data_IF_108481934426
#
_entry.id   IF_108481934426
#
_cell.length_a   1.000
_cell.length_b   1.000
_cell.length_c   1.000
_cell.angle_alpha   90.00
_cell.angle_beta   90.00
_cell.angle_gamma   90.00
#
_symmetry.space_group_name_H-M   'P 1'
#
loop_
_entity.id
_entity.type
_entity.pdbx_description
1 polymer ?
#
# COMPACT_ATOMS: atom_id res chain seq x y z
N UNK A 1 37.23 -1.69 4.60
CA UNK A 1 36.63 -1.15 6.19
C UNK A 1 35.94 -3.01 6.21
N UNK A 2 36.02 -3.25 7.90
CA UNK A 2 35.19 -4.70 8.31
C UNK A 2 33.62 -4.10 8.22
N UNK A 3 32.68 -4.57 7.91
CA UNK A 3 31.40 -4.84 7.71
C UNK A 3 31.21 -4.77 9.25
N UNK A 4 30.40 -3.58 10.30
CA UNK A 4 30.36 -3.44 11.62
C UNK A 4 28.83 -3.88 11.53
N UNK A 5 29.19 -5.26 11.57
CA UNK A 5 27.24 -5.49 12.04
C UNK A 5 26.30 -4.80 11.29
N UNK A 6 26.32 -4.62 10.02
CA UNK A 6 24.72 -3.80 8.96
C UNK A 6 24.94 -5.40 8.28
N UNK A 7 23.82 -5.93 8.69
CA UNK A 7 22.99 -6.63 8.09
C UNK A 7 22.45 -5.96 6.67
N UNK A 8 22.97 -6.24 5.60
CA UNK A 8 21.72 -5.67 4.43
C UNK A 8 20.38 -6.68 4.50
N UNK A 9 19.51 -5.96 5.07
CA UNK A 9 17.81 -6.69 4.46
C UNK A 9 17.32 -6.25 3.00
N UNK A 10 17.34 -7.00 1.96
CA UNK A 10 16.47 -7.16 0.90
C UNK A 10 15.34 -7.16 0.97
N UNK A 11 14.45 -6.96 1.69
CA UNK A 11 13.04 -7.45 1.85
C UNK A 11 12.01 -6.89 0.94
N UNK A 12 12.44 -5.84 0.10
CA UNK A 12 11.49 -5.10 -0.65
C UNK A 12 11.76 -5.78 -2.55
N UNK A 13 13.21 -5.61 -2.74
CA UNK A 13 13.64 -5.75 -3.86
C UNK A 13 13.99 -7.52 -4.13
N UNK A 14 13.84 -8.04 -3.20
CA UNK A 14 14.30 -9.76 -3.49
C UNK A 14 13.24 -10.68 -4.62
N UNK A 15 13.82 -11.09 -5.08
CA UNK A 15 12.45 -11.98 -6.23
C UNK A 15 11.73 -12.23 -5.45
N UNK A 16 10.31 -12.16 -5.75
CA UNK A 16 8.84 -13.12 -4.77
C UNK A 16 8.07 -13.87 -5.95
N UNK A 17 7.89 -15.03 -5.76
CA UNK A 17 6.68 -15.19 -6.85
C UNK A 17 5.02 -14.97 -6.02
N UNK A 18 4.41 -13.63 -6.87
CA UNK A 18 2.86 -13.00 -6.10
C UNK A 18 2.18 -14.25 -6.24
N UNK A 19 1.52 -15.31 -7.00
CA UNK A 19 0.66 -16.33 -6.69
C UNK A 19 1.43 -16.90 -5.83
N UNK A 20 2.06 -17.73 -4.88
CA UNK A 20 2.28 -18.16 -4.18
C UNK A 20 2.18 -17.12 -2.76
N UNK A 21 2.00 -16.28 -2.52
CA UNK A 21 1.89 -15.30 -1.61
C UNK A 21 0.72 -14.65 -1.93
N UNK A 22 -0.04 -14.49 -2.61
CA UNK A 22 -1.48 -14.27 -2.85
C UNK A 22 -2.48 -16.36 -2.68
N UNK A 23 -1.91 -16.54 -3.14
CA UNK A 23 -2.57 -18.11 -2.40
C UNK A 23 -2.80 -18.95 -1.18
N UNK A 24 -1.26 -18.01 -0.11
CA UNK A 24 -1.26 -17.86 0.81
C UNK A 24 -2.24 -17.01 1.62
N UNK A 25 -2.41 -15.96 1.60
CA UNK A 25 -3.60 -14.80 1.70
C UNK A 25 -4.74 -15.35 1.51
N UNK A 26 -5.15 -16.04 0.43
CA UNK A 26 -6.54 -16.60 -0.06
C UNK A 26 -6.97 -17.51 0.69
N UNK A 27 -6.30 -18.29 1.52
CA UNK A 27 -6.46 -19.41 2.88
C UNK A 27 -6.49 -18.31 3.90
N UNK A 28 -6.68 -17.51 4.59
CA UNK A 28 -6.68 -16.52 5.35
C UNK A 28 -8.28 -15.79 5.32
N UNK A 29 -8.90 -15.48 6.39
CA UNK A 29 -9.85 -14.74 6.66
C UNK A 29 -9.64 -13.68 6.96
N UNK A 30 -10.10 -12.49 6.74
CA UNK A 30 -9.91 -10.88 6.79
C UNK A 30 -9.22 -10.72 7.97
N UNK A 31 -9.76 -11.34 9.04
CA UNK A 31 -9.09 -11.32 10.72
C UNK A 31 -7.79 -11.70 10.66
N UNK A 32 -7.43 -12.69 10.49
CA UNK A 32 -6.28 -12.98 10.14
C UNK A 32 -5.13 -12.49 9.39
N UNK A 33 -5.68 -11.98 8.54
CA UNK A 33 -4.99 -10.83 7.95
C UNK A 33 -4.43 -9.76 8.94
N UNK A 34 -5.28 -8.51 9.14
CA UNK A 34 -5.81 -7.78 9.93
C UNK A 34 -4.31 -8.18 11.00
N UNK A 35 -4.95 -9.27 11.74
CA UNK A 35 -3.96 -9.74 13.00
C UNK A 35 -2.82 -10.32 12.68
N UNK A 36 -2.37 -10.63 11.65
CA UNK A 36 -0.65 -10.53 11.12
C UNK A 36 -0.33 -9.21 10.80
N UNK A 37 -0.98 -8.32 10.19
CA UNK A 37 -0.24 -6.98 9.94
C UNK A 37 -0.24 -6.12 11.06
N UNK A 38 -1.18 -6.54 12.28
CA UNK A 38 -1.11 -5.89 13.70
C UNK A 38 -0.04 -6.42 14.70
N UNK A 39 0.59 -7.88 14.44
CA UNK A 39 1.19 -8.19 15.38
C UNK A 39 2.83 -7.93 14.48
N UNK A 40 2.79 -7.82 12.94
CA UNK A 40 4.28 -7.29 12.49
C UNK A 40 4.49 -6.28 13.00
N UNK A 41 3.60 -5.29 13.97
CA UNK A 41 4.05 -4.09 14.20
C UNK A 41 3.84 -3.23 12.81
N UNK A 42 3.58 -3.23 11.96
CA UNK A 42 4.53 -2.16 10.95
C UNK A 42 3.56 -0.80 10.69
N UNK A 43 4.25 0.11 10.98
CA UNK A 43 3.81 1.32 10.89
C UNK A 43 3.63 2.05 9.49
N UNK A 44 2.53 2.85 8.93
CA UNK A 44 2.63 3.60 7.54
C UNK A 44 3.72 4.14 7.20
N UNK A 45 4.43 3.86 6.23
CA UNK A 45 5.68 4.35 6.13
C UNK A 45 5.44 5.49 4.82
N UNK A 46 4.99 6.01 4.74
CA UNK A 46 4.51 7.29 4.29
C UNK A 46 4.57 8.90 4.93
N UNK A 47 5.68 9.08 6.46
CA UNK A 47 5.70 9.77 7.37
C UNK A 47 4.71 9.83 8.91
N UNK A 48 3.22 9.64 8.35
CA UNK A 48 2.74 9.98 9.97
C UNK A 48 2.97 8.56 10.92
N UNK A 49 3.01 7.83 10.42
CA UNK A 49 3.71 6.24 11.47
C UNK A 49 2.27 5.55 12.05
N UNK A 50 1.30 6.12 11.39
CA UNK A 50 0.04 5.12 11.99
C UNK A 50 0.15 3.58 11.83
N UNK A 51 -0.21 2.82 12.92
CA UNK A 51 -0.80 1.93 12.68
C UNK A 51 -1.38 0.84 11.75
N UNK A 52 -1.04 0.13 10.59
CA UNK A 52 -1.16 -0.02 9.69
C UNK A 52 -2.86 -1.15 10.04
N UNK A 53 -2.37 -2.19 10.28
CA UNK A 53 -3.45 -3.35 10.93
C UNK A 53 -4.76 -2.61 11.70
N UNK A 54 -4.03 -1.57 12.41
CA UNK A 54 -4.93 -1.00 13.03
C UNK A 54 -6.38 0.07 12.32
N UNK A 55 -5.60 1.00 11.33
CA UNK A 55 -6.53 1.10 9.98
C UNK A 55 -6.98 0.44 9.29
N UNK A 56 -6.67 -0.95 8.93
CA UNK A 56 -7.49 -1.54 8.37
C UNK A 56 -8.89 -2.34 9.21
N UNK A 57 -8.48 -3.02 10.49
CA UNK A 57 -9.41 -2.78 11.35
C UNK A 57 -10.56 -2.25 11.44
N UNK A 58 -10.05 -0.61 11.52
CA UNK A 58 -11.02 0.79 11.65
C UNK A 58 -12.10 0.63 9.99
N UNK A 59 -11.55 0.27 9.11
CA UNK A 59 -12.01 0.32 7.72
C UNK A 59 -12.88 -1.06 7.49
N UNK A 60 -12.39 -1.92 8.18
CA UNK A 60 -13.40 -3.48 8.06
C UNK A 60 -14.38 -3.02 8.77
N UNK A 61 -14.27 -2.81 10.54
CA UNK A 61 -15.79 -2.42 11.15
C UNK A 61 -16.80 -1.96 10.11
N UNK A 62 -16.76 -0.87 9.24
CA UNK A 62 -17.61 0.10 8.91
C UNK A 62 -18.98 -1.11 8.10
N UNK A 63 -19.59 -1.17 8.19
CA UNK A 63 -20.77 -1.37 7.19
C UNK A 63 -21.37 -0.50 5.92
N UNK A 64 -20.17 -0.77 4.73
CA UNK A 64 -20.99 -0.13 3.95
C UNK A 64 -20.61 -1.67 2.58
N UNK A 65 -21.31 -1.39 1.15
CA UNK A 65 -21.39 -2.70 0.45
C UNK A 65 -20.19 -2.16 -0.82
N UNK A 66 -19.61 -1.05 -0.11
CA UNK A 66 -18.46 -0.26 -1.15
C UNK A 66 -17.54 -0.20 -0.12
N UNK A 67 -15.98 -0.51 -0.46
CA UNK A 67 -14.62 -0.14 0.06
C UNK A 67 -13.79 0.23 -0.95
N UNK A 68 -12.80 0.69 -0.17
CA UNK A 68 -11.84 1.40 -1.40
C UNK A 68 -10.38 1.10 -0.80
N UNK A 69 -9.13 0.30 -1.32
CA UNK A 69 -7.96 0.75 -1.44
C UNK A 69 -7.20 1.35 -1.47
N UNK A 70 -6.57 2.37 -1.40
CA UNK A 70 -5.79 3.68 -1.80
C UNK A 70 -4.60 3.50 -1.86
N UNK A 71 -3.70 3.27 -2.70
CA UNK A 71 -1.86 3.58 -2.74
C UNK A 71 -1.84 4.79 -3.05
N UNK A 72 -1.36 5.82 -2.09
CA UNK A 72 -0.88 6.79 -2.13
C UNK A 72 0.77 7.08 -2.74
N UNK A 73 0.93 6.72 -4.24
CA UNK A 73 1.74 7.08 -4.63
C UNK A 73 2.53 8.61 -5.64
N UNK A 74 1.99 9.90 -4.87
CA UNK A 74 2.71 10.94 -4.89
C UNK A 74 3.77 11.60 -4.51
N UNK A 75 4.88 10.77 -3.87
CA UNK A 75 5.81 10.98 -3.60
C UNK A 75 6.34 12.45 -3.75
N UNK A 76 5.52 13.59 -3.15
CA UNK A 76 6.06 14.80 -3.29
C UNK A 76 7.14 15.89 -2.34
N UNK A 77 7.83 14.67 -1.14
CA UNK A 77 8.63 15.42 -0.13
C UNK A 77 9.82 15.51 -1.12
N UNK A 78 10.49 16.71 -1.11
CA UNK A 78 12.51 16.82 -1.59
C UNK A 78 13.27 15.66 -1.23
N UNK A 79 13.52 15.57 -1.67
CA UNK A 79 14.45 14.05 -1.84
C UNK A 79 13.98 12.72 -1.51
N UNK A 80 13.13 12.45 -1.74
CA UNK A 80 12.71 11.21 -1.82
C UNK A 80 12.08 10.78 -3.28
N UNK A 81 11.96 8.95 -3.93
CA UNK A 81 12.68 8.45 -4.43
C UNK A 81 12.11 6.93 -4.50
N UNK A 82 11.75 6.63 -3.05
CA UNK A 82 11.73 5.58 -3.00
C UNK A 82 10.41 4.64 -3.33
N UNK A 83 9.60 5.82 -3.67
CA UNK A 83 8.00 4.69 -4.37
C UNK A 83 8.21 4.66 -5.86
N UNK A 84 8.72 5.75 -6.66
CA UNK A 84 9.33 5.81 -8.00
C UNK A 84 9.93 4.19 -8.32
N UNK A 85 11.16 4.14 -7.17
CA UNK A 85 11.93 3.12 -7.43
C UNK A 85 11.52 1.12 -6.92
N UNK A 86 10.28 1.62 -5.82
CA UNK A 86 9.24 0.24 -5.81
C UNK A 86 8.76 0.26 -6.66
N UNK A 87 8.04 0.94 -7.55
CA UNK A 87 6.96 1.06 -8.36
C UNK A 87 7.84 0.22 -9.73
N UNK A 88 8.80 0.77 -9.80
CA UNK A 88 9.65 0.72 -11.34
C UNK A 88 10.64 -0.67 -11.22
N UNK A 89 10.52 -1.06 -10.10
CA UNK A 89 11.41 -2.79 -9.64
C UNK A 89 9.91 -3.80 -9.57
N UNK A 90 9.23 -3.46 -8.31
CA UNK A 90 8.67 -4.44 -8.11
C UNK A 90 7.44 -4.47 -8.00
N UNK A 91 6.45 -3.31 -9.15
CA UNK A 91 4.89 -2.93 -8.76
C UNK A 91 4.32 -3.68 -8.28
N UNK A 92 4.21 -5.33 -9.19
CA UNK A 92 3.70 -6.22 -9.01
C UNK A 92 3.57 -6.87 -7.41
N UNK A 93 4.36 -6.58 -6.83
CA UNK A 93 4.21 -6.46 -5.49
C UNK A 93 3.09 -5.27 -4.65
N UNK A 94 3.04 -4.54 -4.62
CA UNK A 94 2.42 -2.92 -4.39
C UNK A 94 1.16 -3.63 -4.61
N UNK A 95 0.56 -3.90 -6.04
CA UNK A 95 -0.76 -4.57 -6.34
C UNK A 95 -0.95 -5.73 -5.77
N UNK A 96 -0.07 -6.76 -5.37
CA UNK A 96 -0.40 -7.55 -4.50
C UNK A 96 -0.46 -7.73 -3.03
N UNK A 97 0.06 -6.50 -2.22
CA UNK A 97 -0.39 -5.77 -1.07
C UNK A 97 -1.68 -4.71 -0.97
N UNK A 98 -1.90 -4.57 -2.37
CA UNK A 98 -3.32 -3.73 -2.55
C UNK A 98 -4.26 -4.90 -2.28
N UNK A 99 -4.40 -6.28 -2.80
CA UNK A 99 -5.38 -7.16 -3.41
C UNK A 99 -5.15 -7.96 -1.54
N UNK A 100 -4.30 -8.46 -1.17
CA UNK A 100 -4.53 -8.45 0.34
C UNK A 100 -5.24 -7.50 1.21
N UNK A 101 -5.07 -6.51 1.14
CA UNK A 101 -5.54 -5.09 1.90
C UNK A 101 -7.39 -5.30 1.45
N UNK A 102 -7.13 -5.23 0.72
CA UNK A 102 -8.41 -5.35 0.11
C UNK A 102 -9.65 -6.74 0.60
N UNK A 103 -8.84 -7.78 0.40
CA UNK A 103 -9.29 -8.52 1.21
C UNK A 103 -9.53 -8.64 2.74
N UNK A 104 -8.30 -8.00 2.94
CA UNK A 104 -8.44 -7.67 4.97
C UNK A 104 -10.12 -6.67 5.35
N UNK A 105 -9.83 -5.79 4.36
CA UNK A 105 -10.84 -4.83 4.68
C UNK A 105 -11.91 -5.00 3.93
N UNK A 106 -12.38 -6.27 2.98
CA UNK A 106 -13.73 -6.51 2.43
C UNK A 106 -13.83 -5.34 1.23
N UNK A 107 -12.49 -4.63 0.38
CA UNK A 107 -13.20 -4.10 -0.31
C UNK A 107 -12.60 -4.47 -2.05
N UNK A 108 -13.06 -4.04 -2.90
CA UNK A 108 -13.32 -5.19 -4.54
C UNK A 108 -12.34 -4.15 -5.25
N UNK A 109 -12.19 -2.84 -5.15
CA UNK A 109 -11.21 -1.60 -6.01
C UNK A 109 -10.33 -1.04 -5.06
N UNK A 110 -9.05 -0.86 -5.82
CA UNK A 110 -8.29 -0.36 -5.63
C UNK A 110 -7.74 0.77 -6.71
N UNK A 111 -7.31 1.95 -5.84
CA UNK A 111 -6.79 3.24 -6.76
C UNK A 111 -5.44 3.60 -6.38
N UNK A 112 -4.52 3.28 -7.72
CA UNK A 112 -3.04 3.75 -7.09
C UNK A 112 -3.08 5.64 -7.66
N UNK A 113 -2.75 6.29 -7.06
CA UNK A 113 -2.93 7.58 -7.35
C UNK A 113 -1.24 7.91 -7.64
N UNK A 114 -0.87 7.92 -8.56
CA UNK A 114 0.42 7.96 -9.20
C UNK A 114 0.67 9.55 -9.39
N UNK A 115 1.61 10.07 -8.92
CA UNK A 115 1.84 11.48 -9.13
C UNK A 115 2.18 12.33 -10.92
N UNK A 116 1.50 13.27 -11.06
CA UNK A 116 1.80 13.79 -12.47
C UNK A 116 3.09 13.23 -13.14
N UNK A 117 4.45 13.65 -12.65
CA UNK A 117 5.68 13.72 -13.04
C UNK A 117 6.43 12.17 -13.23
N UNK A 118 5.53 11.04 -12.50
CA UNK A 118 5.88 9.83 -12.66
C UNK A 118 5.22 9.52 -14.42
N UNK A 119 4.52 10.11 -14.81
CA UNK A 119 3.91 9.55 -15.95
C UNK A 119 4.37 8.75 -16.99
N UNK A 120 5.86 8.97 -16.97
CA UNK A 120 6.91 7.96 -17.51
C UNK A 120 6.91 6.04 -17.42
N UNK A 121 6.22 6.33 -16.30
CA UNK A 121 6.46 5.17 -15.68
C UNK A 121 4.96 4.33 -15.88
N UNK A 122 4.02 4.68 -16.17
CA UNK A 122 2.72 4.74 -16.47
C UNK A 122 2.48 2.85 -17.19
N UNK A 123 3.04 3.82 -18.66
CA UNK A 123 3.06 2.35 -19.33
C UNK A 123 3.62 1.27 -19.31
N UNK A 124 4.15 0.86 -18.46
CA UNK A 124 5.18 0.02 -17.95
C UNK A 124 4.30 -0.76 -16.71
N UNK A 125 4.01 0.60 -15.80
CA UNK A 125 2.82 0.02 -14.67
C UNK A 125 1.50 -0.41 -15.39
N UNK A 126 1.09 0.05 -16.34
CA UNK A 126 0.00 -0.43 -17.07
C UNK A 126 -0.06 -1.90 -17.49
N UNK A 127 0.99 -2.47 -18.33
CA UNK A 127 1.54 -3.76 -19.01
C UNK A 127 1.16 -4.79 -17.55
N UNK A 128 2.35 -4.08 -16.62
CA UNK A 128 2.41 -4.91 -15.45
C UNK A 128 1.34 -5.30 -14.57
N UNK A 129 0.25 -4.30 -14.39
CA UNK A 129 -1.24 -4.56 -14.23
C UNK A 129 -2.11 -5.32 -14.32
N UNK A 130 -1.99 -4.98 -16.38
CA UNK A 130 -2.81 -6.18 -16.71
C UNK A 130 -2.11 -7.48 -16.70
N UNK A 131 -0.88 -7.76 -16.31
CA UNK A 131 -0.65 -9.30 -16.51
C UNK A 131 -0.80 -9.38 -14.85
N UNK A 132 -0.96 -8.70 -13.85
CA UNK A 132 -1.58 -8.95 -12.46
C UNK A 132 -2.93 -9.41 -12.12
N UNK A 133 -3.93 -8.67 -12.95
CA UNK A 133 -5.27 -8.88 -13.36
C UNK A 133 -5.59 -10.08 -13.80
N UNK A 134 -4.55 -10.49 -14.64
CA UNK A 134 -4.99 -12.13 -15.20
C UNK A 134 -4.60 -13.00 -14.19
N UNK A 135 -3.48 -12.45 -13.50
CA UNK A 135 -2.88 -13.47 -12.51
C UNK A 135 -4.50 -13.47 -11.08
N UNK A 136 -4.84 -12.67 -10.69
CA UNK A 136 -5.87 -12.37 -9.82
C UNK A 136 -6.92 -13.79 -10.33
N UNK A 137 -7.49 -13.22 -11.73
CA UNK A 137 -8.44 -14.13 -12.49
C UNK A 137 -8.38 -15.47 -12.21
N UNK A 138 -6.79 -16.14 -12.44
CA UNK A 138 -6.56 -17.68 -12.36
C UNK A 138 -6.80 -17.77 -10.89
N UNK A 139 -6.56 -17.04 -9.64
CA UNK A 139 -6.52 -17.33 -8.47
C UNK A 139 -7.69 -17.35 -7.78
N UNK A 140 -9.45 -16.93 -8.47
CA UNK A 140 -10.48 -16.43 -8.28
C UNK A 140 -10.47 -15.08 -7.61
N UNK A 141 -9.51 -13.91 -7.15
CA UNK A 141 -9.77 -12.57 -7.04
C UNK A 141 -10.80 -11.79 -7.19
N UNK A 142 -11.56 -11.60 -6.34
CA UNK A 142 -12.64 -10.18 -6.78
C UNK A 142 -11.83 -9.07 -6.56
N UNK A 143 -10.98 -8.68 -7.11
CA UNK A 143 -10.03 -7.22 -6.97
C UNK A 143 -9.96 -6.75 -8.33
N UNK A 144 -10.11 -5.31 -8.17
CA UNK A 144 -9.47 -4.62 -9.24
C UNK A 144 -8.57 -3.48 -8.55
N UNK A 145 -7.70 -3.18 -10.09
CA UNK A 145 -7.14 -1.60 -9.44
C UNK A 145 -7.05 -1.09 -11.09
N UNK A 146 -7.19 0.88 -10.49
CA UNK A 146 -6.74 1.69 -11.66
C UNK A 146 -5.92 2.33 -11.22
N UNK A 147 -5.25 3.05 -11.90
CA UNK A 147 -4.56 4.13 -11.76
C UNK A 147 -5.20 5.34 -11.85
N UNK A 148 -5.04 6.42 -11.18
CA UNK A 148 -5.51 7.61 -11.19
C UNK A 148 -4.20 8.73 -11.32
N UNK A 149 -4.49 9.42 -12.22
CA UNK A 149 -3.09 10.39 -12.31
C UNK A 149 -3.06 11.98 -11.52
N UNK A 150 -2.20 12.37 -10.77
CA UNK A 150 -1.93 13.46 -10.58
C UNK A 150 -1.97 14.54 -11.12
N UNK A 151 -2.00 16.10 -10.50
CA UNK A 151 -1.67 16.92 -11.56
C UNK A 151 -0.77 17.79 -11.00
N UNK A 152 0.45 17.40 -10.61
CA UNK A 152 1.92 18.29 -9.96
C UNK A 152 1.80 19.26 -8.42
N UNK A 153 0.70 18.74 -7.77
CA UNK A 153 0.01 19.33 -6.85
C UNK A 153 0.49 18.69 -5.47
N UNK A 154 1.47 19.20 -4.75
CA UNK A 154 2.57 18.75 -3.33
C UNK A 154 1.35 18.14 -2.56
N UNK A 155 0.22 18.82 -2.11
CA UNK A 155 -0.57 18.93 -1.79
C UNK A 155 -1.70 17.86 -1.77
N UNK A 156 -1.81 17.46 -2.83
CA UNK A 156 -2.64 16.33 -3.31
C UNK A 156 -1.89 15.00 -2.57
N UNK A 157 -0.64 15.07 -1.73
CA UNK A 157 0.05 13.72 -0.85
C UNK A 157 -0.42 13.62 0.47
N UNK A 158 -1.07 14.27 0.89
CA UNK A 158 -2.36 14.54 1.98
C UNK A 158 -3.58 13.37 1.92
N UNK A 159 -3.81 12.78 2.55
CA UNK A 159 -4.79 11.87 2.61
C UNK A 159 -6.24 12.24 2.00
N UNK A 160 -6.79 13.38 2.41
CA UNK A 160 -8.11 13.82 2.54
C UNK A 160 -7.82 14.84 1.17
N UNK A 161 -7.22 15.25 0.60
CA UNK A 161 -6.83 16.29 -0.52
C UNK A 161 -6.71 15.33 -1.61
N UNK A 162 -5.74 14.32 -1.45
CA UNK A 162 -5.72 13.01 -2.67
C UNK A 162 -7.06 12.77 -3.25
N UNK A 163 -8.08 12.42 -1.76
CA UNK A 163 -9.34 11.93 -2.56
C UNK A 163 -10.00 12.92 -3.00
N UNK A 164 -9.98 14.43 -2.90
CA UNK A 164 -10.77 15.25 -3.72
C UNK A 164 -9.99 15.51 -5.40
N UNK A 165 -8.52 15.27 -5.54
CA UNK A 165 -8.21 14.92 -6.42
C UNK A 165 -8.58 13.79 -7.54
N UNK A 166 -8.97 12.84 -6.34
CA UNK A 166 -9.56 11.25 -6.83
C UNK A 166 -10.91 11.18 -7.46
N UNK A 167 -11.71 12.54 -7.85
CA UNK A 167 -13.10 12.53 -7.32
C UNK A 167 -12.92 13.95 -8.66
N UNK A 168 -12.12 14.46 -9.36
CA UNK A 168 -12.09 15.54 -10.05
C UNK A 168 -12.29 16.66 -9.59
N UNK A 169 -11.88 16.91 -8.04
CA UNK A 169 -12.10 17.87 -7.77
C UNK A 169 -10.58 18.92 -6.88
N UNK A 170 -10.71 19.94 -6.64
CA UNK A 170 -9.47 20.79 -6.62
C UNK A 170 -9.12 19.88 -5.23
N UNK A 171 -7.77 19.33 -4.84
CA UNK A 171 -7.01 18.65 -3.80
C UNK A 171 -6.71 19.53 -2.61
N UNK A 172 -8.20 20.25 -2.02
CA UNK A 172 -8.28 21.00 -0.51
C UNK A 172 -8.49 19.56 0.50
N UNK A 173 -7.75 19.47 1.53
CA UNK A 173 -7.87 19.14 2.38
C UNK A 173 -9.32 18.86 3.39
N UNK A 174 -10.26 17.83 3.39
CA UNK A 174 -10.96 17.75 4.12
C UNK A 174 -10.40 17.92 5.94
N UNK A 175 -11.77 18.57 6.25
CA UNK A 175 -11.75 18.79 7.66
C UNK A 175 -11.92 17.56 8.34
N UNK A 176 -11.14 16.82 9.43
CA UNK A 176 -11.52 15.98 10.23
C UNK A 176 -12.03 16.32 11.76
N UNK A 177 -13.49 15.52 12.33
CA UNK A 177 -13.85 14.35 11.13
C UNK A 177 -14.66 14.85 10.11
N UNK A 178 -15.46 13.63 9.53
CA UNK A 178 -14.83 12.17 9.03
C UNK A 178 -13.56 11.92 8.79
N UNK A 179 -13.16 10.26 9.42
CA UNK A 179 -12.09 10.28 9.04
C UNK A 179 -12.08 9.39 7.66
N UNK A 180 -10.56 9.30 6.81
CA UNK A 180 -10.78 8.86 5.79
C UNK A 180 -11.40 6.56 6.12
N UNK A 181 -11.27 6.18 7.24
CA UNK A 181 -11.57 5.21 7.16
C UNK A 181 -13.17 4.65 7.44
N UNK A 182 -13.72 5.67 7.76
CA UNK A 182 -15.32 5.89 7.97
C UNK A 182 -15.62 6.50 6.57
N UNK A 183 -15.02 7.37 6.01
CA UNK A 183 -16.12 8.07 5.07
C UNK A 183 -13.94 9.47 4.54
N UNK A 184 -13.77 8.08 3.30
CA UNK A 184 -13.00 8.65 1.73
C UNK A 184 -13.36 8.94 0.66
N UNK A 185 -12.95 8.34 -0.64
CA UNK A 185 -13.32 8.45 -1.58
C UNK A 185 -14.13 7.74 -2.11
N UNK A 186 -14.94 8.89 -3.02
CA UNK A 186 -16.57 8.71 -3.06
C UNK A 186 -16.95 8.97 -1.73
N UNK A 187 -16.98 9.24 -0.50
CA UNK A 187 -17.30 8.85 0.79
C UNK A 187 -17.76 7.81 0.90
N UNK A 188 -17.04 6.96 0.85
CA UNK A 188 -17.11 5.32 1.22
C UNK A 188 -15.96 5.25 2.21
N UNK A 189 -15.83 3.91 2.94
CA UNK A 189 -14.99 3.60 3.68
C UNK A 189 -13.52 3.82 2.98
N UNK A 190 -12.55 3.99 2.93
CA UNK A 190 -11.06 3.55 2.91
C UNK A 190 -9.85 3.35 3.64
N UNK A 191 -9.29 2.61 3.25
CA UNK A 191 -7.64 2.62 3.43
C UNK A 191 -6.76 3.19 2.59
N UNK A 192 -6.43 4.30 2.76
CA UNK A 192 -4.86 4.65 2.14
C UNK A 192 -3.99 4.57 2.82
N UNK A 193 -2.58 3.94 1.98
CA UNK A 193 -1.36 3.52 2.59
C UNK A 193 -0.36 3.82 1.62
N UNK A 194 0.71 4.28 1.93
CA UNK A 194 1.73 4.58 1.17
C UNK A 194 2.45 3.07 -0.10
N UNK A 195 2.82 3.34 -0.93
CA UNK A 195 3.68 2.34 -1.76
C UNK A 195 4.42 1.45 -1.25
N UNK A 196 5.77 1.82 0.00
CA UNK A 196 6.08 1.34 0.60
C UNK A 196 4.97 0.10 1.76
N UNK A 197 4.46 1.38 2.11
CA UNK A 197 3.63 0.18 3.36
C UNK A 197 2.50 -0.96 2.44
N UNK A 198 2.04 -0.86 1.10
CA UNK A 198 1.83 -2.00 0.38
C UNK A 198 2.75 -3.24 0.19
N UNK A 199 4.14 -2.53 -0.19
CA UNK A 199 4.49 -3.63 -0.44
C UNK A 199 5.40 -4.84 0.70
N UNK A 200 5.26 -4.03 1.23
CA UNK A 200 6.11 -4.29 2.64
C UNK A 200 4.94 -5.13 3.34
N UNK A 201 3.18 -5.24 3.19
CA UNK A 201 2.19 -5.86 3.68
C UNK A 201 2.70 -7.24 2.61
N UNK A 202 2.61 -7.48 1.37
CA UNK A 202 3.07 -8.42 0.90
C UNK A 202 4.42 -9.67 1.57
N UNK A 203 5.12 -8.85 1.99
CA UNK A 203 6.49 -9.48 2.50
C UNK A 203 5.92 -9.70 3.69
N UNK A 204 5.22 -9.29 4.96
CA UNK A 204 4.75 -9.76 5.46
C UNK A 204 4.21 -11.14 5.33
N UNK A 205 3.09 -11.10 5.01
CA UNK A 205 2.47 -12.07 4.34
C UNK A 205 3.03 -13.61 3.82
N UNK A 206 4.36 -12.83 3.14
CA UNK A 206 4.95 -13.90 2.75
C UNK A 206 5.69 -14.84 3.94
N UNK A 207 6.47 -14.19 4.56
CA UNK A 207 7.57 -14.20 5.96
C UNK A 207 6.48 -14.57 6.98
N UNK A 208 5.56 -14.05 7.56
CA UNK A 208 5.35 -14.39 8.63
C UNK A 208 5.27 -12.84 9.55
N UNK A 209 4.60 -12.44 10.49
CA UNK A 209 4.40 -11.53 11.49
C UNK A 209 5.71 -11.56 12.48
N UNK A 210 5.87 -12.63 12.83
CA UNK A 210 7.02 -13.43 13.79
C UNK A 210 8.26 -12.57 13.23
N UNK A 211 8.33 -13.50 11.60
CA UNK A 211 10.17 -13.01 11.20
C UNK A 211 10.47 -11.79 10.66
N UNK A 212 9.14 -11.26 10.46
CA UNK A 212 9.04 -9.49 10.03
C UNK A 212 9.38 -8.82 11.54
N UNK A 213 8.87 -8.81 13.27
CA UNK A 213 9.25 -8.21 14.42
C UNK A 213 10.50 -8.26 14.89
N UNK A 214 11.30 -9.41 14.20
CA UNK A 214 12.94 -10.03 14.39
C UNK A 214 13.51 -8.60 14.14
N UNK A 215 12.65 -7.90 12.83
CA UNK A 215 13.55 -6.66 12.07
C UNK A 215 13.56 -5.21 12.59
N UNK A 216 14.61 -4.73 12.87
CA UNK A 216 14.76 -3.24 13.55
C UNK A 216 14.18 -3.30 14.83
N UNK A 217 13.81 -2.35 15.57
CA UNK A 217 13.59 -1.98 16.95
C UNK A 217 12.54 -1.99 17.45
N UNK A 218 12.20 -2.41 18.74
CA UNK A 218 11.03 -2.62 19.61
C UNK A 218 9.98 -1.94 19.28
N UNK A 219 10.41 -0.42 19.01
CA UNK A 219 9.05 0.73 18.86
C UNK A 219 9.21 0.73 16.90
N UNK A 220 10.23 0.48 16.24
CA UNK A 220 10.49 0.70 14.76
C UNK A 220 10.51 -0.48 14.12
N UNK A 221 9.39 -1.67 13.71
CA UNK A 221 9.76 -2.75 13.45
C UNK A 221 9.70 -2.95 11.73
N UNK A 222 9.94 -3.81 11.49
CA UNK A 222 10.76 -4.43 9.79
C UNK A 222 11.82 -3.39 9.23
N UNK A 223 11.79 -3.37 8.06
CA UNK A 223 13.33 -2.53 7.14
C UNK A 223 12.64 -0.87 6.89
N UNK A 224 13.10 0.02 6.34
CA UNK A 224 12.82 0.85 5.74
C UNK A 224 13.55 0.93 4.58
N UNK A 225 13.13 1.48 3.25
CA UNK A 225 13.89 1.96 2.01
C UNK A 225 14.28 3.55 2.32
N UNK A 226 15.85 4.03 2.34
CA UNK A 226 16.46 5.29 2.15
C UNK A 226 16.60 5.66 1.11
N UNK A 227 15.93 7.13 0.82
CA UNK A 227 16.49 7.79 0.10
C UNK A 227 17.69 8.77 0.37
N UNK A 228 18.80 8.55 -0.46
CA UNK A 228 20.26 9.25 0.19
C UNK A 228 20.55 10.30 -1.13
N UNK A 229 19.82 11.79 -0.87
CA UNK A 229 19.19 12.74 -1.86
C UNK A 229 20.75 13.85 -1.67
#
# INVERSE_FOLDING_TARGET
MKNKGLNKVDLIFEKVDPKEVLLKASKMSSDEIIQQVLESGLKGRGGAGFPTGLKWKYTAAEKSPEKYVVCNADEGEPGTFKDREILDKVAYKVFGGMAIAGRAIGAKEGIVYLRGEYKFLLPQLLKELNSFHKLLDELGYDFRIRFCMGSGAYICGEESALFESIQGERGEPRNKPPYPTTSGVFFKPTSINNVETLVTVMMIIKQGAEAFVQLGTKDSRGSKVFSVS
#
